data_IF_857888155932
#
_entry.id   IF_857888155932
#
_cell.length_a   1.000
_cell.length_b   1.000
_cell.length_c   1.000
_cell.angle_alpha   90.00
_cell.angle_beta   90.00
_cell.angle_gamma   90.00
#
_symmetry.space_group_name_H-M   'P 1'
#
loop_
_entity.id
_entity.type
_entity.pdbx_description
1 polymer ?
#
# COMPACT_ATOMS: atom_id res chain seq x y z
N UNK A 1 21.05 -9.50 21.52
CA UNK A 1 20.81 -8.60 19.76
C UNK A 1 20.14 -7.85 19.47
N UNK A 2 20.18 -6.48 19.85
CA UNK A 2 18.91 -5.14 19.41
C UNK A 2 18.93 -5.83 18.12
N UNK A 3 17.53 -6.15 17.96
CA UNK A 3 16.88 -6.31 16.53
C UNK A 3 16.72 -4.73 15.76
N UNK A 4 17.61 -4.63 14.83
CA UNK A 4 17.37 -3.58 14.11
C UNK A 4 16.12 -3.71 13.26
N UNK A 5 15.08 -2.75 13.49
CA UNK A 5 13.99 -2.79 12.77
C UNK A 5 14.37 -1.80 11.86
N UNK A 6 14.62 -1.55 10.25
CA UNK A 6 14.75 -0.72 9.21
C UNK A 6 14.24 0.52 9.80
N UNK A 7 15.03 1.71 9.79
CA UNK A 7 14.44 2.98 9.61
C UNK A 7 13.19 3.60 9.02
N UNK A 8 12.03 3.15 9.07
CA UNK A 8 10.91 3.38 7.89
C UNK A 8 10.22 4.56 7.47
N UNK A 9 10.35 5.69 6.59
CA UNK A 9 10.05 6.88 6.78
C UNK A 9 8.54 6.57 5.94
N UNK A 10 7.69 7.27 6.08
CA UNK A 10 6.62 7.67 5.06
C UNK A 10 5.87 8.80 4.71
N UNK A 11 5.94 9.10 3.45
CA UNK A 11 5.92 10.53 2.78
C UNK A 11 4.68 10.53 1.98
N UNK A 12 4.77 11.95 1.59
CA UNK A 12 3.67 12.60 0.53
C UNK A 12 3.69 13.64 -0.12
N UNK A 13 3.62 13.59 -1.22
CA UNK A 13 3.78 15.36 -1.70
C UNK A 13 2.58 15.90 -2.52
N UNK A 14 2.51 17.46 -1.83
CA UNK A 14 1.58 18.53 -3.20
C UNK A 14 2.58 18.92 -3.88
N UNK A 15 1.56 18.97 -5.06
CA UNK A 15 2.28 19.38 -6.47
C UNK A 15 1.58 20.67 -7.28
N UNK A 16 2.13 21.53 -7.89
CA UNK A 16 1.25 22.19 -8.89
C UNK A 16 0.50 21.47 -10.21
N UNK A 17 1.12 20.39 -10.34
CA UNK A 17 0.92 19.51 -11.33
C UNK A 17 1.10 17.77 -11.69
N UNK A 18 1.20 17.24 -12.05
CA UNK A 18 2.19 15.82 -12.51
C UNK A 18 3.04 15.78 -12.88
N UNK A 19 3.53 16.69 -13.36
CA UNK A 19 5.27 16.47 -15.03
C UNK A 19 5.97 17.16 -14.55
N UNK A 20 6.66 16.83 -13.13
CA UNK A 20 8.34 17.43 -12.82
C UNK A 20 9.38 17.14 -14.03
N UNK A 21 9.10 16.87 -15.00
CA UNK A 21 9.85 17.58 -16.17
C UNK A 21 9.22 17.95 -17.15
N UNK A 22 8.40 18.49 -16.85
CA UNK A 22 7.43 19.57 -17.52
C UNK A 22 8.01 20.65 -16.81
N UNK A 23 8.40 20.97 -15.38
CA UNK A 23 8.56 22.34 -14.59
C UNK A 23 7.78 22.69 -13.54
N UNK A 24 6.53 20.97 -13.24
CA UNK A 24 5.64 21.30 -11.95
C UNK A 24 6.90 21.17 -10.75
N UNK A 25 6.16 21.76 -9.54
CA UNK A 25 6.74 22.07 -8.26
C UNK A 25 6.31 21.18 -7.13
N UNK A 26 6.96 21.03 -6.12
CA UNK A 26 6.11 20.57 -4.72
C UNK A 26 6.11 22.32 -4.28
N UNK A 27 4.64 22.15 -3.74
CA UNK A 27 4.13 22.70 -2.96
C UNK A 27 4.08 22.41 -1.42
N UNK A 28 3.66 21.23 -1.01
CA UNK A 28 3.56 20.69 0.55
C UNK A 28 4.50 19.21 0.35
N UNK A 29 5.45 19.18 1.57
CA UNK A 29 6.08 17.70 1.85
C UNK A 29 5.89 17.24 3.17
N UNK A 30 5.41 16.16 3.56
CA UNK A 30 4.93 15.35 5.19
C UNK A 30 5.96 14.38 4.95
N UNK A 31 6.95 14.20 6.17
CA UNK A 31 7.58 12.88 6.46
C UNK A 31 7.37 12.76 7.65
N UNK A 32 6.61 11.26 8.11
CA UNK A 32 6.82 10.82 9.50
C UNK A 32 7.72 9.54 9.20
N UNK A 33 7.82 8.97 10.48
CA UNK A 33 8.48 7.54 10.87
C UNK A 33 6.90 6.78 10.94
N UNK A 34 7.37 5.26 11.30
CA UNK A 34 6.61 4.24 11.33
C UNK A 34 5.32 4.56 12.66
N UNK A 35 6.02 5.19 13.59
CA UNK A 35 4.73 5.53 14.64
C UNK A 35 3.46 6.78 14.09
N UNK A 36 4.17 7.42 13.07
CA UNK A 36 2.78 8.52 12.50
C UNK A 36 3.91 10.04 13.32
N UNK A 37 4.82 9.97 13.49
CA UNK A 37 5.71 10.91 14.78
C UNK A 37 6.05 11.88 13.01
N UNK A 38 5.87 13.61 13.23
CA UNK A 38 6.68 14.46 12.32
C UNK A 38 7.92 14.69 12.44
N UNK A 39 8.46 13.87 11.38
CA UNK A 39 10.08 14.22 11.02
C UNK A 39 10.11 15.51 10.06
N UNK A 40 9.05 15.59 9.07
CA UNK A 40 9.05 17.18 8.39
C UNK A 40 7.99 17.24 8.04
N UNK A 41 7.46 18.75 7.86
CA UNK A 41 6.07 19.00 7.23
C UNK A 41 6.00 20.69 6.99
N UNK A 42 5.91 21.16 5.42
CA UNK A 42 6.51 21.98 5.20
C UNK A 42 5.88 22.48 3.77
N UNK A 43 5.33 23.50 3.74
CA UNK A 43 4.90 24.07 2.54
C UNK A 43 5.94 25.09 2.11
N UNK A 44 5.75 25.29 0.64
CA UNK A 44 6.67 25.91 -0.45
C UNK A 44 6.43 26.95 -1.28
N UNK A 45 6.84 27.46 -1.56
CA UNK A 45 6.85 28.88 -2.74
C UNK A 45 7.14 27.79 -3.68
N UNK A 46 6.70 27.54 -5.06
CA UNK A 46 7.35 27.27 -5.97
C UNK A 46 8.33 28.35 -6.87
N UNK A 47 9.10 27.95 -7.50
CA UNK A 47 10.37 28.72 -8.17
C UNK A 47 9.76 29.55 -9.48
N UNK A 48 8.87 28.61 -10.13
CA UNK A 48 8.95 29.10 -11.33
C UNK A 48 7.60 29.15 -11.84
N UNK A 49 6.76 28.17 -11.28
CA UNK A 49 5.22 28.45 -11.68
C UNK A 49 4.46 29.33 -10.69
N UNK A 50 3.36 29.58 -11.44
CA UNK A 50 2.97 30.88 -10.99
C UNK A 50 0.97 30.46 -10.66
N UNK A 51 0.73 29.93 -11.45
CA UNK A 51 -0.54 29.42 -11.23
C UNK A 51 -0.62 28.02 -11.66
N UNK A 52 -1.83 27.20 -11.20
CA UNK A 52 -1.66 25.32 -11.06
C UNK A 52 -3.36 25.51 -10.90
N UNK A 53 -4.06 25.66 -11.80
CA UNK A 53 -5.94 25.93 -11.44
C UNK A 53 -6.34 24.54 -10.86
N UNK A 54 -5.86 23.54 -11.72
CA UNK A 54 -5.82 21.89 -12.15
C UNK A 54 -5.73 21.95 -10.81
N UNK A 55 -4.11 21.33 -10.33
CA UNK A 55 -3.81 20.91 -9.19
C UNK A 55 -4.86 21.78 -7.67
N UNK A 56 -4.51 23.26 -7.67
CA UNK A 56 -5.39 23.54 -6.65
C UNK A 56 -6.39 23.37 -6.52
N UNK A 57 -7.62 22.82 -7.50
CA UNK A 57 -8.81 22.20 -7.54
C UNK A 57 -8.91 20.87 -6.60
N UNK A 58 -7.83 20.15 -6.29
CA UNK A 58 -7.68 19.35 -6.35
C UNK A 58 -7.00 19.80 -4.36
N UNK A 59 -5.81 19.83 -4.71
CA UNK A 59 -4.84 19.97 -3.02
C UNK A 59 -5.31 21.52 -2.61
N UNK A 60 -6.22 22.01 -3.39
CA UNK A 60 -6.51 23.35 -2.18
C UNK A 60 -5.34 24.13 -1.60
N UNK A 61 -4.44 24.26 -2.38
CA UNK A 61 -3.51 25.07 -2.33
C UNK A 61 -3.43 26.12 -3.59
N UNK A 62 -3.69 27.40 -3.19
CA UNK A 62 -3.40 28.24 -3.99
C UNK A 62 -2.43 28.98 -4.02
N UNK A 63 -2.27 30.23 -4.96
CA UNK A 63 -0.91 30.77 -5.06
C UNK A 63 -0.05 31.83 -3.73
N UNK A 64 -1.75 32.17 -3.11
CA UNK A 64 -1.53 33.20 -2.24
C UNK A 64 -1.40 32.35 -0.90
N UNK A 65 -1.58 31.48 -0.44
CA UNK A 65 -0.97 30.44 0.71
C UNK A 65 0.08 30.32 0.47
N UNK A 66 1.22 30.22 -0.40
CA UNK A 66 2.40 30.09 -0.36
C UNK A 66 3.45 30.94 -0.84
N UNK A 67 2.93 32.37 -1.55
CA UNK A 67 3.70 33.06 -2.10
C UNK A 67 4.70 33.91 -1.10
N UNK A 68 4.31 33.77 0.35
CA UNK A 68 4.77 34.89 1.53
C UNK A 68 6.07 33.88 1.79
N UNK A 69 6.22 32.01 1.57
CA UNK A 69 7.19 30.82 1.99
C UNK A 69 8.58 31.13 1.30
N UNK A 70 9.22 30.33 1.89
CA UNK A 70 10.56 30.08 0.97
C UNK A 70 10.23 28.75 0.06
N UNK A 71 11.65 28.75 -0.55
CA UNK A 71 11.26 27.51 -1.56
C UNK A 71 11.92 26.27 -0.92
N UNK A 72 11.50 25.16 -1.25
CA UNK A 72 12.00 23.92 -1.02
C UNK A 72 13.21 23.69 -0.79
N UNK A 73 14.15 24.41 -1.44
CA UNK A 73 15.50 24.84 -1.46
C UNK A 73 16.64 25.23 -0.15
N UNK A 74 15.81 25.82 0.61
CA UNK A 74 15.67 26.12 1.84
C UNK A 74 15.94 24.58 2.66
N UNK A 75 15.36 24.29 2.53
CA UNK A 75 14.85 22.76 3.44
C UNK A 75 15.81 21.38 2.56
N UNK A 76 16.18 21.66 1.47
CA UNK A 76 16.91 20.67 0.99
C UNK A 76 17.81 19.48 1.44
N UNK A 77 18.71 20.39 2.52
CA UNK A 77 19.78 19.65 3.82
C UNK A 77 18.61 18.35 4.57
N UNK A 78 18.26 18.91 4.99
CA UNK A 78 17.00 18.24 6.01
C UNK A 78 15.97 17.58 5.15
N UNK A 79 15.76 17.81 4.30
CA UNK A 79 14.97 16.65 3.33
C UNK A 79 16.05 15.69 3.16
N UNK A 80 17.24 15.96 2.42
CA UNK A 80 18.50 14.96 2.24
C UNK A 80 18.95 14.19 3.54
N UNK A 81 19.10 15.09 4.49
CA UNK A 81 19.33 14.09 5.80
C UNK A 81 18.61 12.92 6.19
N UNK A 82 17.08 13.00 5.88
CA UNK A 82 15.66 12.36 6.54
C UNK A 82 16.06 11.06 5.50
N UNK A 83 15.79 11.44 3.96
CA UNK A 83 15.80 10.55 2.56
C UNK A 83 17.21 9.75 2.36
N UNK A 84 18.38 10.34 2.57
CA UNK A 84 19.56 9.21 2.23
C UNK A 84 20.47 8.98 3.04
N UNK A 85 20.02 9.41 4.66
CA UNK A 85 20.74 9.07 5.80
C UNK A 85 20.49 8.38 6.60
N UNK A 86 19.14 8.52 6.58
CA UNK A 86 18.58 8.07 8.11
C UNK A 86 17.51 6.57 7.50
N UNK A 87 16.67 7.14 5.89
CA UNK A 87 15.32 6.46 5.44
C UNK A 87 16.72 4.78 5.10
N UNK A 88 16.06 3.94 5.68
CA UNK A 88 16.24 2.60 5.45
C UNK A 88 14.89 1.69 4.11
N UNK A 89 13.74 2.51 4.38
CA UNK A 89 12.67 1.92 4.05
C UNK A 89 12.05 3.62 3.52
N UNK A 90 11.54 3.72 2.34
CA UNK A 90 10.54 5.01 2.05
C UNK A 90 9.26 4.55 1.12
N UNK A 91 8.09 4.71 2.06
CA UNK A 91 6.88 4.50 2.01
C UNK A 91 6.06 5.59 1.53
N UNK A 92 5.41 5.34 0.43
CA UNK A 92 4.50 6.69 0.03
C UNK A 92 3.29 5.76 -0.83
N UNK A 93 1.78 6.43 -1.26
CA UNK A 93 0.93 6.20 -2.28
C UNK A 93 0.96 5.92 -3.50
N UNK A 94 1.35 5.42 -4.39
CA UNK A 94 2.24 5.58 -5.36
C UNK A 94 3.42 6.34 -5.50
N UNK A 95 4.09 5.87 -4.32
CA UNK A 95 5.67 6.81 -4.12
C UNK A 95 7.03 7.41 -5.28
N UNK A 96 6.42 6.59 -6.42
CA UNK A 96 7.06 6.73 -7.29
C UNK A 96 7.13 8.11 -8.05
N UNK A 97 5.78 8.99 -8.05
CA UNK A 97 5.35 10.31 -8.10
C UNK A 97 5.89 10.69 -7.33
N UNK A 98 6.06 11.14 -5.72
CA UNK A 98 6.46 11.90 -5.13
C UNK A 98 8.53 11.84 -5.19
N UNK A 99 8.94 10.32 -5.28
CA UNK A 99 10.24 10.12 -5.30
C UNK A 99 10.66 11.16 -6.85
N UNK A 100 9.95 11.05 -7.58
CA UNK A 100 9.93 11.55 -9.14
C UNK A 100 9.92 13.47 -9.18
N UNK A 101 9.41 13.81 -8.08
CA UNK A 101 9.42 15.09 -7.77
C UNK A 101 10.39 15.66 -6.87
N UNK A 102 10.91 14.79 -5.90
CA UNK A 102 12.09 14.78 -4.90
C UNK A 102 13.19 14.65 -5.18
N UNK A 103 13.25 14.32 -6.97
CA UNK A 103 14.98 14.38 -7.18
C UNK A 103 14.88 14.97 -8.37
N UNK A 104 13.50 15.76 -8.73
CA UNK A 104 13.59 16.94 -9.35
C UNK A 104 13.99 18.24 -8.93
N UNK A 105 13.38 18.48 -7.54
CA UNK A 105 13.91 19.51 -6.97
C UNK A 105 15.47 19.53 -6.27
N UNK A 106 16.20 17.98 -6.54
CA UNK A 106 17.07 18.14 -6.13
C UNK A 106 17.76 17.53 -5.10
N UNK A 107 16.62 16.65 -4.70
CA UNK A 107 16.69 15.59 -2.94
C UNK A 107 17.56 14.50 -3.52
N UNK A 108 18.65 14.11 -2.68
CA UNK A 108 19.25 12.68 -2.71
C UNK A 108 18.47 11.87 -1.97
N UNK A 109 18.55 10.10 -2.53
CA UNK A 109 17.94 9.54 -1.78
C UNK A 109 18.91 8.42 -1.58
N UNK A 110 18.88 7.54 -0.30
CA UNK A 110 19.39 6.46 -0.28
C UNK A 110 19.35 5.80 -1.11
N UNK A 111 20.75 4.81 -2.39
CA UNK A 111 20.26 4.07 -3.38
C UNK A 111 19.86 3.00 -2.93
N UNK A 112 20.44 2.63 -1.42
CA UNK A 112 20.22 0.92 -1.14
C UNK A 112 18.66 1.19 -0.26
N UNK A 113 18.16 1.98 -0.15
CA UNK A 113 16.79 2.07 0.57
C UNK A 113 15.67 1.58 -0.25
N UNK A 114 15.24 0.90 0.41
CA UNK A 114 14.04 -0.12 0.10
C UNK A 114 12.74 0.88 -0.24
N UNK A 115 12.05 1.25 -1.04
CA UNK A 115 11.13 1.68 -2.17
C UNK A 115 9.72 1.16 -2.07
N UNK A 116 8.62 1.17 -1.53
CA UNK A 116 7.41 0.67 -0.76
C UNK A 116 6.43 1.75 -1.55
N UNK A 117 5.79 0.47 -2.22
CA UNK A 117 4.49 1.72 -3.03
C UNK A 117 3.54 0.77 -2.21
N UNK A 118 2.95 1.21 -1.28
CA UNK A 118 1.35 1.11 -0.99
C UNK A 118 0.41 0.95 -1.42
N UNK A 119 0.30 1.35 -2.06
CA UNK A 119 -1.18 1.50 -3.39
C UNK A 119 -0.96 -0.37 -3.46
N UNK A 120 -0.05 -0.20 -4.25
CA UNK A 120 0.53 -1.89 -4.84
C UNK A 120 0.19 -3.00 -4.10
N UNK A 121 0.95 -2.66 -2.85
CA UNK A 121 1.17 -4.15 -2.06
C UNK A 121 -0.48 -3.88 -1.20
N UNK A 122 -1.11 -3.12 -0.88
CA UNK A 122 -2.32 -2.99 -0.29
C UNK A 122 -3.32 -3.82 -1.77
N UNK A 123 -3.13 -3.20 -3.25
CA UNK A 123 -3.92 -4.11 -4.04
C UNK A 123 -3.88 -5.58 -3.66
N UNK A 124 -2.44 -5.93 -3.83
CA UNK A 124 -2.49 -7.16 -4.00
C UNK A 124 -2.38 -8.36 -2.68
N UNK A 125 -2.53 -7.55 -1.81
CA UNK A 125 -2.91 -8.13 -0.26
C UNK A 125 -4.67 -8.23 -0.82
N UNK A 126 -5.83 -7.20 -0.94
CA UNK A 126 -6.81 -7.20 -0.71
C UNK A 126 -7.56 -6.92 -1.93
N UNK A 127 -6.81 -7.05 -2.95
CA UNK A 127 -7.49 -7.11 -4.50
C UNK A 127 -7.88 -5.28 -4.63
N UNK A 128 -8.18 -5.11 -5.62
CA UNK A 128 -8.82 -3.66 -6.32
C UNK A 128 -10.48 -3.75 -6.23
N UNK A 129 -11.19 -3.00 -5.56
CA UNK A 129 -12.15 -2.81 -5.32
C UNK A 129 -13.08 -3.10 -6.74
N UNK A 130 -14.71 -3.52 -7.12
CA UNK A 130 -14.81 -3.73 -8.02
C UNK A 130 -15.41 -2.54 -8.90
N UNK A 131 -14.85 -1.76 -8.93
CA UNK A 131 -15.16 -0.30 -9.11
C UNK A 131 -14.45 0.16 -10.65
N UNK A 132 -14.13 -0.90 -11.28
CA UNK A 132 -13.38 -1.05 -12.60
C UNK A 132 -12.05 -0.30 -13.14
N UNK A 133 -11.64 0.71 -11.69
CA UNK A 133 -10.15 1.54 -12.30
C UNK A 133 -9.03 0.54 -11.70
N UNK A 134 -8.13 0.68 -12.73
CA UNK A 134 -6.64 -0.48 -12.87
C UNK A 134 -5.98 0.12 -11.43
N UNK A 135 -6.20 1.25 -11.01
CA UNK A 135 -5.81 1.47 -9.26
C UNK A 135 -6.82 2.05 -8.62
N UNK A 136 -5.85 1.50 -7.04
CA UNK A 136 -7.12 2.15 -5.91
C UNK A 136 -7.01 3.64 -5.35
N UNK A 137 -7.85 4.81 -5.74
CA UNK A 137 -6.82 5.67 -5.02
C UNK A 137 -6.80 5.13 -3.15
N UNK A 138 -5.67 6.33 -2.95
CA UNK A 138 -5.97 6.12 -1.34
C UNK A 138 -6.84 6.80 -0.46
N UNK A 139 -8.08 7.51 -1.01
CA UNK A 139 -9.51 7.49 -0.15
C UNK A 139 -10.47 6.45 0.17
N UNK A 140 -10.00 5.45 -1.38
CA UNK A 140 -10.58 3.94 -1.29
C UNK A 140 -10.63 3.03 -0.28
N UNK A 141 -9.27 3.05 -0.33
CA UNK A 141 -8.28 2.22 0.92
C UNK A 141 -8.44 2.64 2.03
N UNK A 142 -8.67 3.68 2.69
CA UNK A 142 -9.06 4.48 3.43
C UNK A 142 -10.20 4.02 4.15
N UNK A 143 -11.30 4.47 3.03
CA UNK A 143 -12.56 4.13 3.59
C UNK A 143 -13.17 2.14 3.54
N UNK A 144 -12.16 1.54 2.93
CA UNK A 144 -12.09 0.34 3.28
C UNK A 144 -11.62 -0.37 4.72
N UNK A 145 -10.61 0.83 4.94
CA UNK A 145 -10.01 0.51 6.31
C UNK A 145 -11.08 1.27 7.43
N UNK A 146 -12.07 1.44 7.08
CA UNK A 146 -12.82 2.42 7.94
C UNK A 146 -12.08 3.51 8.76
N UNK A 147 -10.79 4.11 8.06
CA UNK A 147 -10.05 5.03 8.56
C UNK A 147 -10.75 6.30 8.44
N UNK A 148 -10.48 7.11 9.63
CA UNK A 148 -11.17 8.43 10.12
C UNK A 148 -9.85 9.31 9.85
N UNK A 149 -10.17 10.25 8.85
CA UNK A 149 -9.55 11.16 8.45
C UNK A 149 -9.37 12.59 9.50
N UNK A 150 -7.97 12.78 9.75
CA UNK A 150 -8.32 13.68 11.00
C UNK A 150 -7.84 15.40 10.42
N UNK A 151 -8.12 15.49 8.92
CA UNK A 151 -8.31 16.64 8.28
C UNK A 151 -8.48 16.57 6.77
N UNK A 152 -9.02 17.00 6.04
CA UNK A 152 -9.54 16.83 4.43
C UNK A 152 -8.61 16.33 3.97
N UNK A 153 -9.13 14.83 2.95
CA UNK A 153 -8.24 14.41 2.15
C UNK A 153 -7.60 15.34 0.82
N UNK A 154 -6.56 15.13 0.30
CA UNK A 154 -5.32 16.05 -0.75
C UNK A 154 -4.81 16.74 0.29
N UNK A 155 -4.05 16.47 1.28
CA UNK A 155 -3.62 17.50 2.10
C UNK A 155 -1.97 16.48 2.70
N UNK A 156 -0.76 16.35 2.02
CA UNK A 156 0.20 16.05 2.52
C UNK A 156 0.69 15.27 3.69
N UNK A 157 0.08 15.97 4.72
CA UNK A 157 0.18 14.92 6.17
C UNK A 157 -1.30 14.05 5.92
N UNK A 158 -1.92 14.65 5.69
CA UNK A 158 -3.50 13.62 5.86
C UNK A 158 -3.21 12.25 4.99
N UNK A 159 -2.57 12.49 4.23
CA UNK A 159 -2.60 11.78 2.89
C UNK A 159 -1.63 10.71 3.42
N UNK A 160 -0.42 11.10 3.80
CA UNK A 160 1.02 10.25 4.67
C UNK A 160 0.17 9.73 5.63
N UNK A 161 -0.70 10.12 6.70
CA UNK A 161 -0.98 9.57 7.67
C UNK A 161 -1.85 8.30 7.05
N UNK A 162 -2.64 8.65 6.39
CA UNK A 162 -3.79 7.25 5.79
C UNK A 162 -3.04 6.07 5.18
N UNK A 163 -1.92 6.36 3.99
CA UNK A 163 -1.22 5.22 3.79
C UNK A 163 -0.22 4.43 4.67
N UNK A 164 0.18 5.58 5.87
CA UNK A 164 0.85 4.25 7.13
C UNK A 164 -0.13 3.69 7.55
N UNK A 165 -1.78 3.73 7.94
CA UNK A 165 -2.56 2.97 8.44
C UNK A 165 -2.79 1.83 7.43
N UNK A 166 -3.03 2.23 6.14
CA UNK A 166 -2.84 1.18 4.69
C UNK A 166 -1.70 0.24 4.95
N UNK A 167 -0.85 0.66 5.00
CA UNK A 167 0.73 -0.20 4.81
C UNK A 167 0.91 -0.86 6.04
N UNK A 168 0.43 -0.40 7.62
CA UNK A 168 0.35 -1.46 8.47
C UNK A 168 -0.79 -2.67 8.87
N UNK A 169 -1.72 -2.07 8.00
CA UNK A 169 -2.97 -3.35 7.58
C UNK A 169 -2.15 -4.29 6.33
N UNK A 170 -1.45 -3.96 5.44
CA UNK A 170 -0.87 -5.18 4.72
C UNK A 170 0.32 -5.72 5.40
N UNK A 171 1.10 -4.94 6.03
CA UNK A 171 2.15 -5.24 6.90
C UNK A 171 1.55 -6.72 8.01
N UNK A 172 0.59 -6.34 8.56
CA UNK A 172 0.03 -7.27 9.70
C UNK A 172 -0.73 -8.72 8.40
N UNK A 173 -1.36 -8.30 7.42
CA UNK A 173 -1.57 -9.17 6.56
C UNK A 173 -0.36 -10.50 6.08
N UNK A 174 0.57 -9.60 5.26
CA UNK A 174 2.02 -10.53 5.41
C UNK A 174 2.75 -11.11 6.46
N UNK A 175 2.84 -10.38 7.71
CA UNK A 175 3.13 -11.32 8.81
C UNK A 175 1.83 -12.46 8.80
N UNK A 176 0.37 -12.61 8.77
CA UNK A 176 -0.65 -13.31 9.20
C UNK A 176 -0.16 -14.86 8.11
N UNK A 177 0.14 -14.07 6.61
CA UNK A 177 -0.12 -15.29 5.71
C UNK A 177 1.40 -16.05 6.06
N UNK A 178 2.15 -15.38 6.65
CA UNK A 178 3.67 -15.99 6.80
C UNK A 178 3.72 -17.07 7.93
N UNK A 179 3.23 -16.54 9.31
CA UNK A 179 3.39 -16.72 10.74
C UNK A 179 1.93 -17.40 11.28
N UNK A 180 0.91 -16.79 10.61
CA UNK A 180 -0.43 -16.94 11.73
C UNK A 180 -0.58 -19.23 10.96
N UNK A 181 -0.86 -19.53 12.28
CA UNK A 181 -1.47 -20.84 11.77
C UNK A 181 -3.36 -21.31 12.24
N UNK A 182 -3.70 -21.55 11.02
CA UNK A 182 -5.57 -21.99 11.24
C UNK A 182 -5.54 -23.18 11.24
N UNK A 183 -6.50 -23.75 11.64
CA UNK A 183 -7.48 -24.73 11.48
C UNK A 183 -8.19 -24.84 10.60
N UNK A 184 -8.65 -25.97 10.94
CA UNK A 184 -9.99 -25.97 9.42
C UNK A 184 -11.39 -25.68 9.67
N UNK A 185 -11.05 -25.68 10.99
CA UNK A 185 -12.64 -24.96 11.67
C UNK A 185 -12.46 -23.51 11.64
N UNK A 186 -11.12 -22.83 11.82
CA UNK A 186 -11.14 -21.15 11.30
C UNK A 186 -11.55 -20.77 10.44
N UNK A 187 -11.20 -21.80 8.88
CA UNK A 187 -11.02 -21.71 7.36
C UNK A 187 -12.49 -21.53 7.32
N UNK A 188 -13.22 -22.87 7.44
CA UNK A 188 -14.82 -22.80 7.37
C UNK A 188 -16.21 -21.93 8.11
N UNK A 189 -15.37 -21.30 9.60
CA UNK A 189 -16.39 -20.98 10.18
C UNK A 189 -15.43 -18.93 9.88
N UNK A 190 -15.04 -18.37 9.20
CA UNK A 190 -14.81 -17.10 8.68
C UNK A 190 -16.05 -16.45 8.46
N UNK A 191 -15.83 -14.67 9.55
CA UNK A 191 -16.80 -14.39 9.45
C UNK A 191 -16.28 -12.89 8.63
N UNK A 192 -17.36 -12.30 8.44
CA UNK A 192 -17.21 -11.06 7.26
C UNK A 192 -17.30 -9.69 8.18
N UNK A 193 -16.29 -8.97 7.52
CA UNK A 193 -16.02 -7.56 8.69
C UNK A 193 -16.77 -6.84 8.23
N UNK A 194 -17.22 -6.24 9.08
CA UNK A 194 -18.52 -5.07 8.55
C UNK A 194 -17.76 -3.80 9.24
N UNK A 195 -18.10 -2.79 8.50
CA UNK A 195 -17.71 -1.69 8.82
C UNK A 195 -16.55 -0.95 9.30
N UNK A 196 -15.11 -1.82 8.73
CA UNK A 196 -14.14 -1.48 8.48
C UNK A 196 -13.44 -1.51 9.84
N UNK A 197 -13.69 -2.46 10.54
CA UNK A 197 -13.55 -2.42 12.30
C UNK A 197 -12.24 -2.77 12.53
N UNK A 198 -11.04 -2.46 13.43
CA UNK A 198 -9.83 -2.97 13.64
C UNK A 198 -9.12 -1.97 12.59
N UNK A 199 -8.89 -1.68 11.71
CA UNK A 199 -8.11 -1.29 10.32
C UNK A 199 -8.19 -2.12 9.59
N UNK A 200 -9.26 -2.89 9.32
CA UNK A 200 -8.98 -4.23 8.61
C UNK A 200 -10.14 -3.81 6.92
N UNK A 201 -9.95 -4.20 6.23
CA UNK A 201 -10.75 -3.67 4.90
C UNK A 201 -12.24 -4.70 5.37
N UNK A 202 -13.19 -3.79 5.05
CA UNK A 202 -15.11 -3.86 5.07
C UNK A 202 -15.06 -5.14 4.22
N UNK A 203 -14.62 -5.31 2.85
CA UNK A 203 -15.21 -6.05 2.37
C UNK A 203 -14.45 -7.02 2.23
N UNK A 204 -13.73 -7.77 3.42
CA UNK A 204 -12.86 -8.68 3.85
C UNK A 204 -13.73 -10.00 4.72
N UNK A 205 -12.97 -10.94 4.41
CA UNK A 205 -13.36 -11.75 6.39
C UNK A 205 -12.48 -11.89 6.55
N UNK A 206 -12.78 -12.03 8.19
CA UNK A 206 -11.46 -12.35 9.26
C UNK A 206 -11.82 -14.00 9.15
N UNK A 207 -10.32 -14.30 9.39
CA UNK A 207 -9.86 -16.01 9.56
C UNK A 207 -9.67 -15.98 11.17
N UNK A 208 -9.49 -14.88 11.75
CA UNK A 208 -8.88 -15.24 13.01
C UNK A 208 -9.81 -14.37 14.17
N UNK A 209 -11.05 -14.54 14.06
CA UNK A 209 -11.78 -13.99 14.83
C UNK A 209 -11.53 -13.54 16.51
N UNK A 210 -11.34 -12.73 16.99
CA UNK A 210 -10.51 -12.69 18.42
C UNK A 210 -9.56 -13.38 18.95
N UNK A 211 -8.72 -13.28 17.61
CA UNK A 211 -7.15 -12.98 18.14
C UNK A 211 -6.31 -12.05 17.30
N UNK A 212 -5.21 -12.12 16.87
CA UNK A 212 -4.51 -11.22 15.65
C UNK A 212 -5.91 -11.35 14.22
N UNK A 213 -5.94 -10.38 13.80
CA UNK A 213 -7.00 -10.09 12.96
C UNK A 213 -6.03 -10.80 11.13
N UNK A 214 -6.53 -11.46 10.70
CA UNK A 214 -6.28 -12.05 9.54
C UNK A 214 -7.67 -11.51 8.36
N UNK A 215 -7.55 -10.90 7.47
CA UNK A 215 -8.49 -10.16 6.50
C UNK A 215 -8.20 -10.77 5.39
N UNK A 216 -8.97 -11.55 4.59
CA UNK A 216 -8.53 -12.64 3.49
C UNK A 216 -10.14 -11.53 2.35
N UNK A 217 -9.99 -11.79 1.19
CA UNK A 217 -10.42 -11.49 0.25
C UNK A 217 -11.88 -12.59 0.09
N UNK A 218 -12.78 -12.55 -0.70
CA UNK A 218 -13.87 -14.02 -1.10
C UNK A 218 -13.16 -14.67 -1.66
N UNK A 219 -12.36 -14.55 -2.99
CA UNK A 219 -11.82 -15.51 -3.62
C UNK A 219 -10.74 -16.29 -3.29
N UNK A 220 -9.71 -15.76 -2.29
CA UNK A 220 -8.80 -16.25 -1.39
C UNK A 220 -9.23 -17.31 0.12
N UNK A 221 -11.01 -16.64 0.25
CA UNK A 221 -11.67 -17.41 1.51
C UNK A 221 -12.14 -18.75 0.89
N UNK A 222 -12.49 -18.46 -0.82
CA UNK A 222 -13.27 -19.85 -1.08
C UNK A 222 -12.14 -20.73 -1.83
N UNK A 223 -10.88 -20.24 -2.01
CA UNK A 223 -9.18 -21.21 -2.13
C UNK A 223 -9.22 -22.05 -1.07
N UNK A 224 -9.03 -21.30 0.29
CA UNK A 224 -8.89 -22.23 1.36
C UNK A 224 -10.49 -23.30 1.77
N UNK A 225 -11.28 -22.81 1.87
CA UNK A 225 -12.56 -23.85 2.28
C UNK A 225 -12.44 -24.74 1.09
N UNK A 226 -11.94 -24.78 0.17
CA UNK A 226 -12.10 -25.24 -1.22
C UNK A 226 -10.50 -26.79 -0.71
N UNK A 227 -9.55 -25.94 -0.41
CA UNK A 227 -8.27 -26.66 0.16
C UNK A 227 -8.58 -27.59 1.20
N UNK A 228 -9.73 -27.02 2.32
CA UNK A 228 -9.84 -27.82 3.73
C UNK A 228 -10.97 -28.91 3.19
N UNK A 229 -11.59 -28.40 2.48
CA UNK A 229 -12.85 -29.80 2.08
C UNK A 229 -11.74 -30.18 1.23
N UNK A 230 -10.98 -30.75 0.33
CA UNK A 230 -10.30 -31.74 -0.09
C UNK A 230 -9.32 -32.51 0.97
N UNK A 231 -9.07 -31.75 1.98
CA UNK A 231 -7.87 -32.37 2.77
C UNK A 231 -8.84 -33.44 3.73
N UNK A 232 -10.10 -32.46 3.88
CA UNK A 232 -11.41 -33.80 4.91
C UNK A 232 -11.69 -34.86 4.52
N UNK A 233 -11.61 -34.71 2.76
CA UNK A 233 -11.96 -36.12 2.21
C UNK A 233 -11.12 -37.01 2.09
N UNK A 234 -9.85 -36.26 1.83
CA UNK A 234 -8.84 -37.66 1.92
C UNK A 234 -8.23 -37.88 3.07
N UNK A 235 -9.04 -37.42 4.10
CA UNK A 235 -8.72 -38.12 5.41
C UNK A 235 -7.23 -37.87 5.86
N UNK A 236 -6.92 -36.98 5.15
CA UNK A 236 -5.52 -36.51 5.78
C UNK A 236 -5.06 -35.00 6.79
N UNK A 237 -6.55 -34.53 7.29
CA UNK A 237 -7.19 -34.16 8.28
C UNK A 237 -7.18 -34.73 9.69
N UNK A 238 -6.21 -35.51 10.06
CA UNK A 238 -6.45 -36.17 11.65
C UNK A 238 -6.49 -35.04 12.62
N UNK A 239 -7.17 -34.84 12.96
CA UNK A 239 -7.30 -33.82 14.14
C UNK A 239 -6.65 -32.71 14.62
N UNK A 240 -7.49 -31.65 14.02
CA UNK A 240 -6.51 -30.17 14.57
C UNK A 240 -5.00 -30.50 14.10
N UNK A 241 -4.55 -30.03 12.90
CA UNK A 241 -3.35 -30.14 12.44
C UNK A 241 -3.84 -28.52 12.17
N UNK A 242 -3.02 -27.91 13.21
CA UNK A 242 -2.64 -26.22 12.69
C UNK A 242 -1.68 -25.81 11.47
N UNK A 243 -2.09 -25.27 10.57
CA UNK A 243 -1.48 -25.12 9.49
C UNK A 243 -0.70 -23.61 9.07
N UNK A 244 0.00 -23.04 8.91
CA UNK A 244 0.57 -21.55 8.40
C UNK A 244 -0.64 -21.19 6.57
N UNK A 245 -0.79 -20.22 6.79
CA UNK A 245 -1.72 -19.83 5.57
C UNK A 245 -1.31 -20.11 3.81
N UNK A 246 0.28 -19.98 4.49
CA UNK A 246 0.68 -20.57 3.06
C UNK A 246 0.66 -22.50 3.19
N UNK A 247 0.94 -23.03 3.78
CA UNK A 247 0.75 -24.00 3.83
C UNK A 247 -0.85 -24.82 3.87
N UNK A 248 -1.68 -24.05 3.94
CA UNK A 248 -2.96 -24.80 3.57
C UNK A 248 -2.97 -24.21 1.81
N UNK A 249 -2.26 -23.18 1.40
CA UNK A 249 -2.49 -22.77 -0.03
C UNK A 249 -1.41 -23.65 -0.84
N UNK A 250 -0.46 -24.18 -0.42
CA UNK A 250 0.55 -25.31 -0.88
C UNK A 250 -0.10 -26.56 -1.25
N UNK A 251 -1.07 -26.80 -0.26
CA UNK A 251 -1.44 -28.13 0.22
C UNK A 251 -2.77 -28.06 -0.91
N UNK A 252 -3.73 -26.69 -1.42
CA UNK A 252 -4.33 -26.68 -2.28
C UNK A 252 -3.92 -27.23 -3.23
N UNK A 253 -2.94 -26.24 -3.68
CA UNK A 253 -2.25 -26.60 -4.87
C UNK A 253 -1.48 -27.72 -5.55
N UNK A 254 -0.80 -28.51 -4.24
CA UNK A 254 -1.20 -30.39 -4.67
C UNK A 254 -2.00 -30.85 -5.20
N UNK A 255 -3.27 -31.04 -4.30
CA UNK A 255 -4.43 -31.70 -4.23
C UNK A 255 -4.86 -31.12 -5.81
N UNK A 256 -4.69 -29.85 -6.29
CA UNK A 256 -5.83 -29.34 -7.79
C UNK A 256 -4.41 -30.49 -8.60
N UNK A 257 -3.34 -30.39 -8.39
CA UNK A 257 -2.35 -30.96 -9.31
C UNK A 257 -2.75 -32.47 -9.60
N UNK A 258 -2.84 -33.45 -8.85
CA UNK A 258 -3.25 -34.56 -8.55
C UNK A 258 -4.49 -34.97 -9.20
N UNK A 259 -5.57 -33.80 -9.26
CA UNK A 259 -7.19 -34.19 -9.37
C UNK A 259 -7.10 -33.76 -10.95
N UNK A 260 -6.46 -33.32 -11.44
CA UNK A 260 -6.36 -32.76 -13.00
C UNK A 260 -5.28 -33.41 -14.01
N UNK A 261 -4.51 -34.19 -13.41
CA UNK A 261 -3.75 -34.72 -14.55
C UNK A 261 -3.05 -33.96 -15.27
N UNK A 262 -2.75 -32.87 -15.64
CA UNK A 262 -2.23 -31.51 -16.14
C UNK A 262 -1.67 -30.21 -15.22
N UNK A 263 -0.40 -30.28 -15.41
CA UNK A 263 0.03 -29.27 -15.27
C UNK A 263 -0.56 -27.79 -15.75
N UNK A 264 -1.25 -27.04 -14.86
CA UNK A 264 -1.25 -25.80 -15.10
C UNK A 264 -0.19 -25.34 -13.97
N UNK A 265 0.39 -24.37 -14.90
CA UNK A 265 1.52 -23.52 -14.61
C UNK A 265 0.96 -22.49 -13.58
N UNK A 266 0.89 -21.95 -12.32
CA UNK A 266 0.26 -20.94 -11.30
C UNK A 266 1.67 -20.34 -11.07
N UNK A 267 3.06 -20.43 -11.07
CA UNK A 267 4.03 -20.06 -10.65
C UNK A 267 3.95 -18.82 -12.21
N UNK A 268 3.58 -19.33 -13.40
CA UNK A 268 3.34 -18.26 -14.51
C UNK A 268 2.41 -16.87 -14.08
N UNK A 269 1.23 -17.52 -13.53
CA UNK A 269 0.28 -16.11 -13.13
C UNK A 269 1.18 -14.70 -12.73
N UNK A 270 1.91 -15.20 -11.65
CA UNK A 270 2.44 -14.01 -11.01
C UNK A 270 3.60 -13.88 -11.59
N UNK A 271 4.23 -14.43 -12.36
CA UNK A 271 5.64 -13.61 -12.91
C UNK A 271 5.19 -12.82 -14.63
N UNK A 272 4.09 -13.78 -14.83
CA UNK A 272 3.46 -12.98 -15.81
C UNK A 272 2.60 -12.07 -15.79
N UNK A 273 2.34 -11.62 -14.20
CA UNK A 273 1.85 -9.73 -14.15
C UNK A 273 3.23 -9.19 -13.74
N UNK A 274 3.93 -9.62 -13.44
CA UNK A 274 5.32 -9.00 -13.78
C UNK A 274 5.69 -8.71 -14.62
N UNK A 275 5.85 -9.41 -16.26
CA UNK A 275 6.21 -9.17 -17.46
C UNK A 275 5.50 -8.59 -18.18
N UNK A 276 4.44 -8.30 -17.83
CA UNK A 276 3.16 -7.00 -18.38
C UNK A 276 3.69 -5.60 -17.97
N UNK A 277 4.46 -5.48 -17.12
CA UNK A 277 4.70 -3.72 -16.96
C UNK A 277 5.83 -3.54 -17.35
N UNK A 278 6.78 -4.25 -18.43
CA UNK A 278 7.70 -3.56 -19.21
C UNK A 278 7.10 -3.07 -20.92
N UNK A 279 5.80 -3.27 -21.12
CA UNK A 279 5.71 -3.00 -22.54
C UNK A 279 3.76 -2.11 -22.24
N UNK A 280 3.98 -0.93 -21.91
CA UNK A 280 2.26 -0.20 -21.67
C UNK A 280 2.84 1.30 -21.79
N UNK A 281 3.10 1.89 -22.61
CA UNK A 281 3.00 2.98 -23.34
C UNK A 281 1.81 3.52 -22.09
N UNK A 282 1.70 4.57 -21.85
CA UNK A 282 1.04 5.39 -21.11
C UNK A 282 -0.38 6.11 -21.88
N UNK A 283 -1.60 6.10 -21.89
CA UNK A 283 -2.49 6.40 -22.89
C UNK A 283 -2.79 7.58 -22.32
N UNK A 284 -2.33 8.83 -22.77
CA UNK A 284 -2.70 10.15 -22.95
C UNK A 284 -4.74 10.35 -22.82
N UNK A 285 -5.30 10.33 -21.92
CA UNK A 285 -6.38 10.71 -21.17
C UNK A 285 -6.67 10.56 -19.89
N UNK A 286 -6.19 11.62 -18.95
CA UNK A 286 -6.87 11.94 -17.95
C UNK A 286 -7.09 13.51 -18.12
N UNK A 287 -8.83 13.32 -18.70
CA UNK A 287 -9.52 14.21 -18.94
C UNK A 287 -10.62 14.36 -18.40
N UNK A 288 -10.76 14.30 -17.00
CA UNK A 288 -11.99 14.42 -16.48
C UNK A 288 -12.34 13.66 -14.97
#
# INVERSE_FOLDING_TARGET
>A
MSSNNPNRVYLDTETTGLHPEEGDEILSLTIVDANGRLLFDERFKPKHKKEWPEAQAVNHISPDDVEHLTTIDAYMEQICRILDRIADEIVGYNVAFDIGFLKAAGATINPDAAIIDTMQEFMDAFGNSNTGHRYQPLSMAAERLGYNWTSAPHGSLSDTLACLAAQKCVDDHNWCVENLELTEDAIMNAKPIENGSEGLPKDCWDLNPGGRPFAVTEPILHRLQSSAKLCARAGTTTQFTRMTVNQWFDKAERSQRSSLGRSVDIGRAASALNSQHEHAEVPQDLTK
#
